data_IF_365794423687
#
_entry.id   IF_365794423687
#
_cell.length_a   1.000
_cell.length_b   1.000
_cell.length_c   1.000
_cell.angle_alpha   90.00
_cell.angle_beta   90.00
_cell.angle_gamma   90.00
#
_symmetry.space_group_name_H-M   'P 1'
#
loop_
_entity.id
_entity.type
_entity.pdbx_description
1 polymer ?
#
# COMPACT_ATOMS: atom_id res chain seq x y z
N UNK A 1 63.52 -32.81 11.91
CA UNK A 1 62.33 -33.28 11.79
C UNK A 1 61.57 -33.27 10.63
N UNK A 2 60.84 -34.18 10.04
CA UNK A 2 60.27 -34.48 8.76
C UNK A 2 58.81 -33.92 8.91
N UNK A 3 58.47 -33.70 7.67
CA UNK A 3 56.89 -33.62 7.15
C UNK A 3 56.83 -32.99 6.45
N UNK A 4 56.14 -33.08 5.01
CA UNK A 4 55.82 -31.88 3.86
C UNK A 4 55.74 -32.84 2.53
N UNK A 5 55.30 -33.66 2.13
CA UNK A 5 54.89 -34.62 1.16
C UNK A 5 54.55 -33.47 -0.28
N UNK A 6 54.59 -33.11 -1.17
CA UNK A 6 53.65 -32.59 -2.11
C UNK A 6 54.37 -33.12 -3.49
N UNK A 7 52.98 -34.17 -3.67
CA UNK A 7 53.49 -34.71 -5.32
C UNK A 7 52.87 -33.75 -6.36
N UNK A 8 54.28 -33.58 -7.17
CA UNK A 8 54.42 -33.22 -8.48
C UNK A 8 54.50 -34.15 -9.72
N UNK A 9 53.01 -34.65 -9.93
CA UNK A 9 53.38 -35.87 -10.50
C UNK A 9 53.96 -35.43 -12.38
N UNK A 10 55.39 -36.00 -12.28
CA UNK A 10 56.17 -36.12 -14.03
C UNK A 10 54.94 -37.09 -14.27
N UNK A 11 54.08 -36.59 -15.31
CA UNK A 11 53.72 -37.22 -16.50
C UNK A 11 54.49 -38.14 -17.22
N UNK A 12 54.24 -39.42 -17.13
CA UNK A 12 55.09 -39.82 -18.02
C UNK A 12 54.51 -39.66 -19.57
N UNK A 13 55.41 -38.97 -20.32
CA UNK A 13 55.13 -38.57 -21.60
C UNK A 13 55.13 -40.01 -22.17
N UNK A 14 54.34 -40.61 -22.53
CA UNK A 14 54.41 -42.34 -23.53
C UNK A 14 54.83 -41.35 -25.08
N UNK A 15 55.45 -41.80 -25.50
CA UNK A 15 56.04 -41.31 -27.06
C UNK A 15 54.43 -42.03 -27.78
N UNK A 16 54.05 -40.88 -27.88
CA UNK A 16 52.99 -40.33 -29.22
C UNK A 16 52.61 -41.72 -30.08
N UNK A 17 51.75 -42.67 -29.50
CA UNK A 17 51.28 -43.33 -31.24
C UNK A 17 51.43 -43.33 -32.25
N UNK A 18 52.22 -43.39 -33.28
CA UNK A 18 52.44 -43.16 -34.12
C UNK A 18 50.88 -43.73 -34.75
N UNK A 19 50.09 -43.14 -35.52
CA UNK A 19 48.72 -43.11 -36.54
C UNK A 19 48.97 -44.68 -36.60
N UNK A 20 47.74 -45.39 -36.53
CA UNK A 20 47.45 -46.80 -36.78
C UNK A 20 47.13 -46.57 -38.24
N UNK A 21 47.17 -45.17 -39.19
CA UNK A 21 46.99 -45.44 -40.18
C UNK A 21 48.17 -45.76 -41.32
N UNK A 22 49.65 -45.39 -41.02
CA UNK A 22 50.84 -45.49 -41.35
C UNK A 22 51.06 -47.09 -41.88
N UNK A 23 51.37 -48.34 -40.55
CA UNK A 23 51.56 -49.71 -40.85
C UNK A 23 50.45 -50.03 -41.65
N UNK A 24 49.32 -49.74 -42.47
CA UNK A 24 48.60 -49.81 -43.71
C UNK A 24 49.00 -49.69 -44.86
N UNK A 25 49.98 -48.21 -45.42
CA UNK A 25 50.04 -48.20 -46.53
C UNK A 25 51.24 -48.96 -47.44
N UNK A 26 52.62 -48.85 -46.38
CA UNK A 26 53.87 -49.43 -46.61
C UNK A 26 53.77 -50.90 -46.64
N UNK A 27 53.26 -51.33 -45.71
CA UNK A 27 52.79 -53.11 -45.63
C UNK A 27 52.22 -53.30 -47.05
N UNK A 28 50.82 -52.84 -47.95
CA UNK A 28 50.66 -53.03 -48.92
C UNK A 28 51.43 -52.85 -49.82
N UNK A 29 52.63 -51.76 -50.07
CA UNK A 29 53.09 -51.68 -51.34
C UNK A 29 54.29 -53.25 -51.38
N UNK A 30 54.59 -53.22 -50.19
CA UNK A 30 55.63 -54.08 -50.00
C UNK A 30 55.49 -55.23 -49.94
N UNK A 31 53.99 -56.06 -49.77
CA UNK A 31 53.46 -56.71 -50.55
C UNK A 31 52.92 -57.03 -52.19
N UNK A 32 53.02 -56.13 -52.69
CA UNK A 32 52.83 -55.78 -53.78
C UNK A 32 54.22 -55.55 -54.63
N UNK A 33 55.06 -55.23 -53.79
CA UNK A 33 56.45 -55.27 -54.72
C UNK A 33 56.97 -56.58 -54.18
N UNK A 34 56.43 -57.41 -53.48
CA UNK A 34 56.79 -59.18 -53.46
C UNK A 34 56.07 -60.03 -54.05
N UNK A 35 54.93 -59.54 -54.48
CA UNK A 35 54.20 -60.39 -55.42
C UNK A 35 54.93 -59.96 -57.28
N UNK A 36 55.41 -58.93 -57.26
CA UNK A 36 55.94 -58.40 -58.71
C UNK A 36 57.34 -59.07 -57.93
N UNK A 37 58.26 -59.34 -57.75
CA UNK A 37 58.98 -59.56 -57.34
C UNK A 37 59.33 -61.48 -57.31
N UNK A 38 58.07 -61.99 -57.02
CA UNK A 38 57.89 -63.92 -57.32
C UNK A 38 56.83 -64.12 -58.82
N UNK A 39 56.65 -63.05 -59.46
CA UNK A 39 56.24 -63.06 -60.73
C UNK A 39 57.77 -62.63 -62.00
N UNK A 40 58.64 -62.01 -61.54
CA UNK A 40 59.96 -61.87 -62.66
C UNK A 40 61.14 -62.90 -62.04
N UNK A 41 60.51 -63.54 -61.30
CA UNK A 41 62.12 -64.52 -60.18
C UNK A 41 63.06 -63.96 -59.76
N UNK A 42 62.77 -62.37 -59.43
CA UNK A 42 63.85 -62.20 -59.11
C UNK A 42 64.61 -62.73 -57.22
N UNK A 43 66.10 -63.11 -57.72
CA UNK A 43 66.58 -63.70 -56.65
C UNK A 43 66.75 -62.62 -55.42
N UNK A 44 66.58 -63.55 -53.63
CA UNK A 44 66.83 -62.98 -52.57
C UNK A 44 67.66 -62.54 -52.35
N UNK A 45 69.13 -62.35 -52.53
CA UNK A 45 70.25 -61.61 -52.67
C UNK A 45 69.46 -59.58 -53.51
N UNK A 46 69.23 -59.65 -54.24
CA UNK A 46 68.65 -58.38 -55.09
C UNK A 46 67.65 -57.75 -54.55
N UNK A 47 66.55 -59.23 -54.07
CA UNK A 47 65.47 -58.52 -52.41
C UNK A 47 66.15 -57.60 -51.93
N UNK A 48 66.72 -58.50 -50.85
CA UNK A 48 67.42 -58.04 -50.01
C UNK A 48 68.07 -56.71 -50.33
N UNK A 49 68.75 -56.26 -50.92
CA UNK A 49 69.58 -55.20 -51.59
C UNK A 49 68.83 -54.10 -51.71
N UNK A 50 67.63 -54.04 -52.21
CA UNK A 50 66.37 -53.16 -52.32
C UNK A 50 65.63 -52.74 -51.37
N UNK A 51 65.57 -53.46 -50.31
CA UNK A 51 64.72 -53.65 -49.14
C UNK A 51 65.49 -52.74 -48.43
N UNK A 52 67.06 -53.37 -48.07
CA UNK A 52 67.79 -52.09 -47.50
C UNK A 52 68.04 -50.94 -47.75
N UNK A 53 67.93 -50.75 -49.60
CA UNK A 53 68.01 -49.13 -49.32
C UNK A 53 66.61 -48.28 -49.25
N UNK A 54 65.62 -48.98 -49.55
CA UNK A 54 64.75 -48.39 -49.19
C UNK A 54 64.27 -47.80 -47.42
N UNK A 55 65.04 -49.04 -46.78
CA UNK A 55 64.92 -48.79 -45.62
C UNK A 55 66.17 -47.38 -44.98
N UNK A 56 67.03 -47.37 -45.70
CA UNK A 56 68.10 -46.16 -45.44
C UNK A 56 67.49 -45.17 -46.04
N UNK A 57 66.46 -45.04 -47.12
CA UNK A 57 66.44 -43.85 -47.43
C UNK A 57 65.22 -43.45 -46.70
N UNK A 58 64.43 -44.10 -46.27
CA UNK A 58 63.19 -43.82 -45.04
C UNK A 58 63.69 -43.17 -43.95
N UNK A 59 64.98 -44.16 -43.29
CA UNK A 59 66.04 -43.58 -42.38
C UNK A 59 65.84 -42.47 -42.54
N UNK A 60 66.70 -41.92 -43.19
CA UNK A 60 67.05 -40.56 -44.16
C UNK A 60 66.26 -39.36 -44.08
N UNK A 61 64.83 -39.90 -44.29
CA UNK A 61 64.02 -38.35 -44.51
C UNK A 61 63.31 -38.81 -42.55
N UNK A 62 63.60 -39.72 -41.80
CA UNK A 62 62.62 -39.19 -40.58
C UNK A 62 63.86 -38.42 -40.03
N UNK A 63 65.28 -39.16 -40.29
CA UNK A 63 66.14 -38.39 -39.65
C UNK A 63 66.62 -36.58 -39.98
N UNK A 64 66.45 -36.58 -41.28
CA UNK A 64 65.98 -35.18 -41.23
C UNK A 64 64.74 -34.65 -41.44
N UNK A 65 63.56 -35.63 -40.89
CA UNK A 65 62.99 -34.64 -40.02
C UNK A 65 63.02 -34.06 -38.59
N UNK A 66 63.64 -35.07 -38.02
CA UNK A 66 63.88 -35.11 -36.53
C UNK A 66 64.73 -33.89 -36.45
N UNK A 67 65.93 -33.51 -37.00
CA UNK A 67 66.27 -32.62 -37.35
C UNK A 67 66.03 -31.04 -37.14
N UNK A 68 64.90 -31.18 -38.48
CA UNK A 68 64.00 -29.88 -38.27
C UNK A 68 63.29 -29.48 -37.00
N UNK A 69 62.86 -30.64 -36.57
CA UNK A 69 62.39 -30.37 -34.94
C UNK A 69 63.00 -30.07 -34.15
N UNK A 70 64.44 -30.69 -34.02
CA UNK A 70 65.44 -30.20 -32.98
C UNK A 70 65.70 -28.89 -33.33
N UNK A 71 66.05 -27.90 -34.27
CA UNK A 71 66.60 -27.17 -35.11
C UNK A 71 64.95 -25.79 -34.34
N UNK A 72 63.78 -26.35 -35.08
CA UNK A 72 62.59 -25.45 -34.38
C UNK A 72 62.50 -25.34 -32.92
N UNK A 73 62.49 -26.50 -31.86
CA UNK A 73 62.78 -26.38 -30.37
C UNK A 73 63.62 -25.43 -30.23
N UNK A 74 64.93 -25.71 -30.79
CA UNK A 74 66.13 -24.58 -30.04
C UNK A 74 65.71 -23.10 -30.04
N UNK A 75 64.98 -22.66 -31.57
CA UNK A 75 64.94 -21.41 -32.33
C UNK A 75 63.66 -20.94 -31.19
N UNK A 76 62.79 -21.83 -30.50
CA UNK A 76 61.82 -21.36 -29.40
C UNK A 76 62.26 -21.00 -28.17
N UNK A 77 63.19 -22.15 -27.94
CA UNK A 77 64.09 -21.92 -26.33
C UNK A 77 65.03 -20.51 -26.69
N UNK A 78 65.68 -20.27 -27.41
CA UNK A 78 66.38 -19.02 -27.80
C UNK A 78 65.48 -17.60 -27.75
N UNK A 79 64.15 -17.93 -28.38
CA UNK A 79 63.53 -16.93 -28.52
C UNK A 79 62.96 -16.80 -26.52
N UNK A 80 62.61 -17.59 -26.27
CA UNK A 80 61.82 -17.79 -25.07
C UNK A 80 63.08 -17.20 -24.06
N UNK A 81 64.06 -17.26 -24.10
CA UNK A 81 65.35 -16.78 -22.95
C UNK A 81 65.39 -15.64 -23.63
N UNK A 82 65.30 -15.05 -24.56
CA UNK A 82 65.72 -13.60 -25.05
C UNK A 82 64.05 -12.89 -24.66
N UNK A 83 63.21 -13.31 -24.68
CA UNK A 83 62.40 -12.50 -23.88
C UNK A 83 62.35 -12.23 -21.84
N UNK A 84 62.65 -13.86 -22.00
CA UNK A 84 62.95 -13.12 -20.48
C UNK A 84 63.78 -12.72 -19.97
N UNK A 85 65.36 -12.39 -20.92
CA UNK A 85 66.63 -11.32 -20.71
C UNK A 85 65.70 -9.93 -20.76
N UNK A 86 64.77 -9.57 -21.56
CA UNK A 86 64.08 -8.30 -21.76
C UNK A 86 63.23 -7.69 -20.86
N UNK A 87 62.45 -9.07 -20.20
CA UNK A 87 61.44 -9.37 -18.74
C UNK A 87 62.63 -8.27 -17.89
N UNK A 88 63.45 -9.15 -17.34
CA UNK A 88 64.44 -8.71 -16.35
C UNK A 88 65.10 -7.29 -16.61
N UNK A 89 65.17 -7.03 -17.54
CA UNK A 89 65.98 -5.81 -18.16
C UNK A 89 64.77 -4.52 -17.47
N UNK A 90 63.88 -4.84 -18.03
CA UNK A 90 62.46 -3.90 -17.72
C UNK A 90 62.11 -3.99 -16.51
N UNK A 91 62.23 -4.98 -16.05
CA UNK A 91 61.96 -5.14 -14.38
C UNK A 91 62.87 -4.56 -13.39
N UNK A 92 64.58 -4.89 -14.21
CA UNK A 92 65.39 -3.87 -13.12
C UNK A 92 65.42 -2.30 -13.37
N UNK A 93 65.33 -1.96 -15.08
CA UNK A 93 65.21 -0.47 -15.33
C UNK A 93 63.66 0.04 -14.35
N UNK A 94 62.83 -0.80 -13.91
CA UNK A 94 61.52 -0.06 -13.06
C UNK A 94 61.95 -0.40 -11.43
N UNK A 95 63.59 -1.07 -11.69
CA UNK A 95 63.89 -1.26 -9.85
C UNK A 95 63.48 -0.82 -8.59
N UNK A 96 62.55 -1.79 -7.72
CA UNK A 96 62.25 -1.51 -6.63
C UNK A 96 61.14 -0.50 -6.11
N UNK A 97 60.70 0.23 -6.95
CA UNK A 97 59.51 1.34 -6.75
C UNK A 97 58.18 0.95 -6.63
N UNK A 98 58.12 -0.35 -7.47
CA UNK A 98 57.15 -1.23 -7.73
C UNK A 98 57.02 -2.37 -7.49
N UNK A 99 56.97 -3.00 -5.95
CA UNK A 99 56.65 -4.30 -5.15
C UNK A 99 55.45 -4.20 -6.38
N UNK A 100 54.86 -5.40 -6.98
CA UNK A 100 53.31 -5.27 -7.79
C UNK A 100 52.53 -5.99 -6.70
N UNK A 101 53.19 -6.68 -5.49
CA UNK A 101 52.31 -6.94 -3.90
C UNK A 101 52.28 -5.62 -3.43
N UNK A 102 52.83 -5.00 -3.51
CA UNK A 102 52.64 -3.42 -2.35
C UNK A 102 51.75 -2.60 -2.76
N UNK A 103 51.87 -2.21 -4.50
CA UNK A 103 50.75 -1.67 -5.26
C UNK A 103 49.32 -2.34 -4.73
N UNK A 104 49.08 -3.65 -5.20
CA UNK A 104 48.18 -4.36 -5.18
C UNK A 104 47.36 -3.76 -4.05
N UNK A 105 48.04 -3.98 -2.15
CA UNK A 105 47.94 -3.55 -1.09
C UNK A 105 47.98 -2.25 -0.66
N UNK A 106 48.44 -1.62 -1.97
CA UNK A 106 48.12 0.14 -1.42
C UNK A 106 46.65 0.20 -2.29
N UNK A 107 46.30 -0.55 -3.54
CA UNK A 107 45.24 -0.21 -4.15
C UNK A 107 43.85 -0.80 -3.13
N UNK A 108 44.08 -1.84 -2.48
CA UNK A 108 43.19 -2.12 -1.35
C UNK A 108 43.01 -1.31 -0.02
N UNK A 109 43.85 -1.04 0.76
CA UNK A 109 43.62 0.13 1.35
C UNK A 109 42.90 1.30 0.81
N UNK A 110 43.27 1.81 -0.08
CA UNK A 110 42.62 3.10 -0.78
C UNK A 110 41.19 2.90 -1.15
N UNK A 111 40.65 1.81 -1.59
CA UNK A 111 39.79 1.00 -2.02
C UNK A 111 38.90 0.86 -0.80
N UNK A 112 39.07 0.59 0.33
CA UNK A 112 38.37 0.61 1.59
C UNK A 112 38.30 1.94 2.09
N UNK A 113 39.00 2.84 2.39
CA UNK A 113 39.48 4.39 2.87
C UNK A 113 37.90 4.64 1.95
N UNK A 114 37.49 4.92 0.62
CA UNK A 114 37.07 5.20 -0.21
C UNK A 114 35.67 4.38 0.10
N UNK A 115 35.23 3.29 0.19
CA UNK A 115 33.94 2.58 0.80
C UNK A 115 33.69 2.93 1.97
N UNK A 116 34.45 3.60 2.84
CA UNK A 116 34.24 3.52 4.34
C UNK A 116 33.67 5.33 3.74
N UNK A 117 34.34 5.73 3.42
CA UNK A 117 33.83 7.37 3.09
C UNK A 117 33.02 7.68 2.86
N UNK A 118 32.28 7.03 1.66
CA UNK A 118 30.63 6.90 1.00
C UNK A 118 29.66 6.25 2.46
N UNK A 119 30.06 5.10 2.97
CA UNK A 119 29.34 4.84 4.25
C UNK A 119 29.04 5.71 5.47
N UNK A 120 30.15 6.63 5.49
CA UNK A 120 30.07 7.64 6.33
C UNK A 120 29.44 9.00 5.87
N UNK A 121 28.91 9.36 5.14
CA UNK A 121 28.60 10.36 4.32
C UNK A 121 27.18 9.72 4.01
N UNK A 122 26.86 8.63 3.52
CA UNK A 122 25.58 8.53 3.71
C UNK A 122 25.11 7.88 5.28
N UNK A 123 25.67 7.64 6.46
CA UNK A 123 24.99 7.86 7.46
C UNK A 123 25.35 8.50 8.50
N UNK A 124 25.32 10.10 7.77
CA UNK A 124 26.03 11.03 8.74
C UNK A 124 27.11 11.10 9.85
N UNK A 125 28.15 10.29 9.60
CA UNK A 125 29.16 9.80 10.50
C UNK A 125 30.41 11.09 10.22
N UNK A 126 31.16 11.07 11.13
CA UNK A 126 32.38 11.56 11.70
C UNK A 126 33.79 10.82 10.97
N UNK A 127 33.73 10.71 9.47
CA UNK A 127 34.65 10.17 8.57
C UNK A 127 36.65 10.41 9.60
N UNK A 128 36.71 11.26 9.71
CA UNK A 128 37.86 11.86 9.94
C UNK A 128 38.22 10.92 11.77
N UNK A 129 37.18 10.92 12.36
CA UNK A 129 37.38 10.17 13.55
C UNK A 129 37.16 8.68 13.39
N UNK A 130 36.18 8.09 12.15
CA UNK A 130 36.41 6.55 12.10
C UNK A 130 37.62 6.38 11.55
N UNK A 131 38.46 7.15 10.87
CA UNK A 131 40.08 7.09 10.41
C UNK A 131 41.14 7.11 11.33
N UNK A 132 40.52 8.20 12.30
CA UNK A 132 41.59 7.96 13.28
C UNK A 132 41.88 6.93 14.13
N UNK A 133 40.51 6.21 14.39
CA UNK A 133 40.31 5.29 15.42
C UNK A 133 40.83 3.87 14.75
N UNK A 134 40.70 3.73 13.32
CA UNK A 134 41.58 2.71 12.48
C UNK A 134 42.86 2.63 12.51
N UNK A 135 43.41 4.09 12.10
CA UNK A 135 45.29 4.48 12.32
C UNK A 135 45.37 5.97 11.85
N UNK A 136 46.10 6.44 12.92
CA UNK A 136 46.24 8.30 12.71
C UNK A 136 46.79 8.70 11.30
N UNK A 137 48.03 7.22 10.75
CA UNK A 137 48.21 8.21 9.65
C UNK A 137 47.35 8.13 8.40
N UNK A 138 46.13 7.80 8.42
CA UNK A 138 45.32 8.26 7.46
C UNK A 138 44.18 9.49 7.42
N UNK A 139 44.43 10.23 8.56
CA UNK A 139 43.92 11.69 9.13
C UNK A 139 44.79 13.00 9.38
N UNK A 140 45.80 12.79 9.40
CA UNK A 140 47.22 13.71 9.19
C UNK A 140 48.18 13.48 7.92
N UNK A 141 47.86 14.79 7.01
CA UNK A 141 48.05 14.90 5.55
C UNK A 141 49.03 15.88 5.95
N UNK A 142 50.09 16.48 6.98
CA UNK A 142 50.62 17.33 7.19
C UNK A 142 52.33 16.50 7.26
N UNK A 143 52.27 15.01 7.57
CA UNK A 143 53.55 14.42 8.44
C UNK A 143 54.40 14.16 7.35
N UNK A 144 54.31 13.96 5.72
CA UNK A 144 54.98 13.12 4.73
C UNK A 144 54.63 11.49 4.91
N UNK A 145 54.23 10.82 6.46
CA UNK A 145 53.96 9.87 6.78
C UNK A 145 53.19 8.95 5.94
N UNK A 146 53.89 7.88 4.72
CA UNK A 146 53.21 6.80 4.18
C UNK A 146 51.88 6.29 5.20
N UNK A 147 50.84 6.17 4.35
CA UNK A 147 49.59 5.22 4.95
C UNK A 147 49.90 4.14 4.82
N UNK A 148 49.45 3.66 5.95
CA UNK A 148 49.95 2.09 7.10
C UNK A 148 48.96 1.18 5.91
N UNK A 149 49.90 0.75 5.21
CA UNK A 149 49.40 -0.71 4.30
C UNK A 149 49.93 -1.98 5.20
N UNK A 150 50.11 -1.97 6.57
CA UNK A 150 50.22 -3.06 7.94
C UNK A 150 49.19 -4.18 7.11
N UNK A 151 49.29 -5.78 7.69
CA UNK A 151 47.53 -6.60 8.03
C UNK A 151 46.84 -6.65 8.86
N UNK A 152 47.61 -5.51 10.25
CA UNK A 152 46.70 -5.31 11.11
C UNK A 152 45.65 -3.97 10.41
N UNK A 153 46.04 -3.29 9.76
CA UNK A 153 45.38 -1.65 9.36
C UNK A 153 44.43 -2.13 8.07
N UNK A 154 44.93 -3.20 7.73
CA UNK A 154 44.08 -3.55 6.92
C UNK A 154 43.00 -4.97 7.18
N UNK A 155 43.02 -5.23 8.66
CA UNK A 155 42.19 -5.98 8.75
C UNK A 155 41.03 -5.06 9.87
N UNK A 156 41.95 -4.16 10.48
CA UNK A 156 40.93 -2.86 11.02
C UNK A 156 40.27 -2.29 9.97
N UNK A 157 40.68 -2.03 8.55
CA UNK A 157 39.50 -1.15 7.81
C UNK A 157 38.63 -1.93 7.13
N UNK A 158 39.02 -3.76 6.78
CA UNK A 158 37.69 -4.42 6.73
C UNK A 158 36.55 -4.84 7.54
N UNK A 159 37.06 -4.44 9.13
CA UNK A 159 36.36 -4.80 10.54
C UNK A 159 35.42 -3.14 10.47
N UNK A 160 35.81 -1.81 9.90
CA UNK A 160 35.24 -1.25 10.41
C UNK A 160 34.20 -1.32 9.13
N UNK A 161 34.27 -1.21 8.14
CA UNK A 161 33.84 -1.46 6.65
C UNK A 161 32.69 -2.27 6.54
N UNK A 162 33.00 -3.42 7.17
CA UNK A 162 31.62 -4.48 7.84
C UNK A 162 30.91 -4.04 8.87
N UNK A 163 31.26 -3.67 9.40
CA UNK A 163 30.24 -2.89 11.07
C UNK A 163 29.79 -1.83 10.16
N UNK A 164 30.37 -0.38 9.49
CA UNK A 164 29.25 0.03 8.76
C UNK A 164 28.48 0.03 8.14
N UNK A 165 28.53 -1.21 7.06
CA UNK A 165 27.35 -1.80 5.88
C UNK A 165 26.56 -2.46 7.25
N UNK A 166 26.38 -3.21 8.38
CA UNK A 166 25.87 -3.82 8.59
C UNK A 166 25.19 -2.50 9.41
N UNK A 167 25.16 -1.17 10.33
CA UNK A 167 24.83 -0.81 10.84
C UNK A 167 24.09 0.18 9.55
N UNK A 168 24.07 0.73 8.30
CA UNK A 168 23.22 1.13 7.05
C UNK A 168 22.50 -0.24 7.34
N UNK A 169 22.73 -1.39 6.91
CA UNK A 169 21.52 -2.30 6.51
C UNK A 169 20.22 -2.22 7.84
N UNK A 170 20.84 -2.63 9.08
CA UNK A 170 19.79 -2.23 9.90
C UNK A 170 18.90 -0.56 10.66
N UNK A 171 19.88 0.67 9.93
CA UNK A 171 19.20 1.70 9.83
C UNK A 171 17.57 1.35 8.64
N UNK A 172 18.01 0.67 8.00
CA UNK A 172 17.26 1.00 6.62
C UNK A 172 16.25 -0.20 6.95
N UNK A 173 16.32 -1.32 7.30
CA UNK A 173 15.05 -1.97 8.32
C UNK A 173 14.43 -1.31 9.20
N UNK A 174 14.98 -0.54 9.69
CA UNK A 174 14.06 -0.05 11.23
C UNK A 174 13.01 1.30 10.28
N UNK A 175 13.69 1.73 9.34
CA UNK A 175 13.36 3.05 8.32
C UNK A 175 11.94 2.54 7.53
N UNK A 176 12.38 0.79 7.34
CA UNK A 176 11.18 0.34 6.31
C UNK A 176 10.37 -0.10 7.03
N UNK A 177 10.88 -0.48 8.18
CA UNK A 177 9.19 -0.93 8.87
C UNK A 177 8.42 0.31 9.75
N UNK A 178 9.18 1.32 10.08
CA UNK A 178 8.62 2.51 10.79
C UNK A 178 8.11 3.41 9.53
N UNK A 179 8.11 3.22 8.05
CA UNK A 179 7.32 3.64 6.77
C UNK A 179 5.84 2.83 6.85
N UNK A 180 6.31 1.77 7.42
CA UNK A 180 5.22 0.64 7.05
C UNK A 180 4.34 0.63 8.27
N UNK A 181 4.30 1.21 9.27
CA UNK A 181 3.64 1.64 10.24
C UNK A 181 2.67 3.16 10.58
N UNK A 182 3.91 4.12 9.79
CA UNK A 182 3.21 5.30 9.16
C UNK A 182 2.24 5.06 8.43
N UNK A 183 2.43 4.10 7.15
CA UNK A 183 1.60 4.25 6.27
C UNK A 183 -0.21 3.60 6.99
N UNK A 184 0.19 2.76 7.77
CA UNK A 184 -1.14 1.92 8.21
C UNK A 184 -1.76 2.76 9.13
N UNK A 185 -0.83 3.81 9.88
CA UNK A 185 -1.50 4.76 10.94
C UNK A 185 -2.28 6.05 10.11
N UNK A 186 -1.73 6.58 8.96
CA UNK A 186 -2.18 7.14 8.04
C UNK A 186 -3.41 6.86 7.25
N UNK A 187 -3.46 5.54 7.06
CA UNK A 187 -5.08 4.99 6.25
C UNK A 187 -5.90 5.06 7.44
N UNK A 188 -5.38 4.76 8.85
CA UNK A 188 -6.40 4.42 9.96
C UNK A 188 -7.11 5.83 10.27
N UNK A 189 -5.94 6.84 10.13
CA UNK A 189 -6.53 8.63 10.69
C UNK A 189 -7.36 8.73 9.56
N UNK A 190 -7.18 8.45 8.21
CA UNK A 190 -7.85 9.00 7.08
C UNK A 190 -9.37 8.35 7.20
N UNK A 191 -9.42 6.87 7.59
CA UNK A 191 -10.88 6.47 7.63
C UNK A 191 -11.20 7.38 8.92
N UNK A 192 -10.85 7.35 10.45
CA UNK A 192 -11.31 8.32 11.13
C UNK A 192 -12.01 9.70 11.04
N UNK A 193 -11.26 10.15 9.82
CA UNK A 193 -11.16 11.71 9.46
C UNK A 193 -12.78 11.54 8.26
N UNK A 194 -12.90 10.92 7.46
CA UNK A 194 -14.06 10.32 6.30
C UNK A 194 -15.30 10.03 7.17
N UNK A 195 -15.20 9.27 8.46
CA UNK A 195 -16.46 8.87 9.27
C UNK A 195 -16.71 10.48 9.63
N UNK A 196 -16.10 11.03 10.89
CA UNK A 196 -16.02 12.07 10.92
C UNK A 196 -16.81 13.30 10.45
N UNK A 197 -16.28 13.37 8.85
CA UNK A 197 -17.17 13.98 7.98
C UNK A 197 -18.13 13.34 7.38
N UNK A 198 -18.66 12.04 7.78
CA UNK A 198 -20.00 11.61 7.91
C UNK A 198 -20.72 12.23 8.60
N UNK A 199 -20.52 11.57 9.75
CA UNK A 199 -21.52 12.53 10.73
C UNK A 199 -21.82 14.20 10.83
N UNK A 200 -20.35 14.85 10.27
CA UNK A 200 -20.86 16.36 10.10
C UNK A 200 -21.88 16.46 8.86
N UNK A 201 -21.89 15.99 8.12
CA UNK A 201 -22.45 15.84 6.80
C UNK A 201 -23.79 15.64 7.95
N UNK A 202 -24.04 14.72 7.96
CA UNK A 202 -25.58 14.12 9.18
C UNK A 202 -26.45 14.88 9.76
N UNK A 203 -25.62 15.61 10.95
CA UNK A 203 -25.47 16.84 11.70
C UNK A 203 -26.70 17.91 11.24
N UNK A 204 -25.58 18.44 9.89
CA UNK A 204 -26.17 19.56 8.78
C UNK A 204 -27.39 19.05 8.36
N UNK A 205 -27.56 17.92 7.66
CA UNK A 205 -29.24 17.34 7.43
C UNK A 205 -30.19 17.45 8.02
N UNK A 206 -29.46 16.78 9.27
CA UNK A 206 -30.45 16.49 10.71
C UNK A 206 -31.04 18.06 10.91
N UNK A 207 -30.35 19.12 11.26
CA UNK A 207 -30.23 20.39 11.74
C UNK A 207 -31.16 21.16 10.68
N UNK A 208 -31.69 21.09 9.24
CA UNK A 208 -32.68 21.40 8.37
C UNK A 208 -33.37 20.16 7.90
N UNK A 209 -33.71 19.61 8.85
CA UNK A 209 -34.82 18.45 8.69
C UNK A 209 -34.94 17.94 7.41
N UNK A 210 -33.62 18.14 6.79
CA UNK A 210 -33.98 16.67 5.94
C UNK A 210 -33.97 15.34 5.87
N UNK A 211 -34.48 14.49 4.61
CA UNK A 211 -34.68 13.40 5.16
C UNK A 211 -33.93 12.22 3.99
N UNK A 212 -32.94 12.19 4.89
CA UNK A 212 -31.93 11.71 4.00
C UNK A 212 -31.57 10.12 5.02
N UNK A 213 -31.87 9.07 4.27
CA UNK A 213 -31.31 7.44 4.73
C UNK A 213 -29.44 7.57 4.93
N UNK A 214 -29.36 8.48 5.86
CA UNK A 214 -28.17 7.90 6.77
C UNK A 214 -27.33 6.69 7.00
N UNK A 215 -28.53 5.73 7.43
CA UNK A 215 -27.85 4.23 8.16
C UNK A 215 -27.09 3.71 6.57
N UNK A 216 -27.71 4.03 5.33
CA UNK A 216 -27.59 3.76 4.07
C UNK A 216 -26.40 3.93 3.63
N UNK A 217 -26.37 5.19 3.76
CA UNK A 217 -24.95 6.10 3.03
C UNK A 217 -23.91 5.47 4.23
N UNK A 218 -23.76 5.50 5.31
CA UNK A 218 -22.92 5.18 6.18
C UNK A 218 -22.09 3.29 6.15
N UNK A 219 -22.75 2.51 5.47
CA UNK A 219 -23.16 1.11 5.50
C UNK A 219 -22.01 1.35 4.08
N UNK A 220 -22.62 2.18 2.80
CA UNK A 220 -21.99 1.99 1.50
C UNK A 220 -20.61 2.54 1.94
N UNK A 221 -20.41 3.80 2.52
CA UNK A 221 -18.80 4.46 2.79
C UNK A 221 -18.04 3.37 3.94
N UNK A 222 -18.92 2.41 4.60
CA UNK A 222 -18.08 1.31 4.84
C UNK A 222 -17.57 0.62 4.37
N UNK A 223 -18.44 -0.31 3.23
CA UNK A 223 -18.25 -1.12 2.24
C UNK A 223 -17.07 -0.46 1.62
N UNK A 224 -17.00 0.53 1.13
CA UNK A 224 -16.30 1.31 0.22
C UNK A 224 -14.67 1.17 0.67
N UNK A 225 -14.37 1.81 2.12
CA UNK A 225 -13.54 2.04 2.23
C UNK A 225 -12.86 0.59 2.58
N UNK A 226 -13.55 -0.50 3.15
CA UNK A 226 -13.26 -2.02 3.74
C UNK A 226 -12.65 -2.69 2.29
N UNK A 227 -13.42 -2.34 1.29
CA UNK A 227 -12.64 -2.65 -0.48
C UNK A 227 -11.46 -2.64 -0.79
N UNK A 228 -11.15 -1.53 -0.03
CA UNK A 228 -9.38 -0.52 -0.48
C UNK A 228 -9.58 -0.18 -2.04
N UNK A 229 -10.82 -0.11 -2.63
CA UNK A 229 -10.55 0.00 -3.82
C UNK A 229 -10.86 1.28 -4.24
N UNK A 230 -10.78 2.76 -3.29
CA UNK A 230 -10.95 4.01 -3.77
C UNK A 230 -9.73 4.24 -2.75
N UNK A 231 -8.93 5.28 -3.13
CA UNK A 231 -7.82 6.19 -2.36
C UNK A 231 -8.73 6.85 -1.40
N UNK A 232 -8.40 7.24 -0.15
CA UNK A 232 -8.52 7.56 1.04
C UNK A 232 -8.89 9.19 0.74
N UNK A 233 -7.92 9.95 -0.04
CA UNK A 233 -7.94 11.42 -0.12
C UNK A 233 -8.18 11.82 -0.78
N UNK A 234 -8.97 11.27 -1.64
CA UNK A 234 -9.77 11.54 -2.88
C UNK A 234 -11.40 11.64 -2.52
N UNK A 235 -11.29 10.51 -1.52
CA UNK A 235 -12.95 10.20 -0.81
C UNK A 235 -13.08 11.47 0.28
N UNK A 236 -11.92 11.70 1.12
CA UNK A 236 -12.64 12.89 2.46
C UNK A 236 -12.26 13.73 1.26
N UNK A 237 -11.66 14.19 -0.04
CA UNK A 237 -11.77 15.91 -1.10
C UNK A 237 -13.13 15.78 -1.17
N UNK A 238 -14.27 14.81 -1.87
CA UNK A 238 -15.25 14.60 -2.15
C UNK A 238 -15.95 14.83 -0.72
N UNK A 239 -15.80 14.18 0.62
CA UNK A 239 -16.96 14.62 1.66
C UNK A 239 -16.63 16.03 2.16
N UNK A 240 -15.60 16.76 2.17
CA UNK A 240 -15.43 18.29 2.06
C UNK A 240 -16.32 18.88 0.98
N UNK A 241 -16.42 18.11 -0.17
CA UNK A 241 -17.41 18.60 -1.03
C UNK A 241 -18.90 18.64 -1.18
N UNK A 242 -19.11 17.62 -0.40
CA UNK A 242 -20.56 17.26 0.22
C UNK A 242 -20.74 18.47 1.34
N UNK A 243 -20.13 17.92 2.36
CA UNK A 243 -20.45 18.71 3.31
C UNK A 243 -20.45 20.65 2.86
N UNK A 244 -19.73 21.01 1.80
CA UNK A 244 -19.71 22.47 1.21
C UNK A 244 -21.04 22.83 0.60
N UNK A 245 -21.69 21.43 -0.29
CA UNK A 245 -22.84 21.86 -0.67
C UNK A 245 -23.78 21.44 0.47
N UNK A 246 -24.01 20.46 1.27
CA UNK A 246 -25.09 20.56 2.72
C UNK A 246 -25.42 21.80 3.48
N UNK A 247 -24.08 22.85 3.33
CA UNK A 247 -24.19 23.67 4.24
C UNK A 247 -24.97 24.71 3.29
N UNK A 248 -24.55 24.74 1.48
CA UNK A 248 -25.33 25.55 1.02
C UNK A 248 -26.66 26.04 1.24
N UNK A 249 -27.25 24.48 0.80
CA UNK A 249 -28.65 23.95 1.36
C UNK A 249 -29.09 24.52 2.49
N UNK A 250 -28.33 23.72 3.57
CA UNK A 250 -28.86 24.63 4.70
C UNK A 250 -29.37 26.17 4.93
N UNK A 251 -28.25 26.94 4.51
CA UNK A 251 -28.25 28.24 4.27
C UNK A 251 -29.21 28.47 3.62
N UNK A 252 -30.02 28.10 2.26
CA UNK A 252 -31.01 28.33 1.77
C UNK A 252 -31.93 28.30 1.99
N UNK A 253 -32.13 27.10 3.10
CA UNK A 253 -33.46 27.10 4.01
C UNK A 253 -33.81 27.79 4.92
N UNK A 254 -32.64 28.21 5.80
CA UNK A 254 -32.11 29.23 7.00
C UNK A 254 -33.74 30.09 7.28
N UNK A 255 -34.20 31.34 5.78
CA UNK A 255 -35.17 32.01 6.02
C UNK A 255 -36.29 31.40 6.34
N UNK A 256 -37.00 30.18 5.79
CA UNK A 256 -37.79 29.33 5.75
C UNK A 256 -37.67 28.74 7.33
N UNK A 257 -36.70 28.11 7.36
CA UNK A 257 -36.76 27.01 8.87
C UNK A 257 -36.77 28.16 10.36
N UNK A 258 -36.52 30.06 10.03
CA UNK A 258 -36.35 30.78 11.01
C UNK A 258 -37.40 30.70 12.16
N UNK A 259 -37.63 30.25 12.82
CA UNK A 259 -38.89 29.38 13.67
C UNK A 259 -39.53 30.54 14.91
N UNK A 260 -38.45 31.61 14.94
CA UNK A 260 -39.26 32.29 16.26
C UNK A 260 -40.18 33.38 16.47
N UNK A 261 -40.67 33.63 15.07
CA UNK A 261 -41.75 34.22 15.31
C UNK A 261 -43.27 33.79 15.15
N UNK A 262 -43.28 32.55 14.87
CA UNK A 262 -44.21 31.31 14.14
C UNK A 262 -44.34 30.90 15.43
N UNK A 263 -43.20 30.34 16.28
CA UNK A 263 -43.27 29.62 17.55
C UNK A 263 -44.13 30.94 18.41
N UNK A 264 -43.38 31.22 18.61
CA UNK A 264 -44.65 32.51 19.45
C UNK A 264 -45.85 33.07 19.20
N UNK A 265 -46.02 32.88 17.87
CA UNK A 265 -47.69 32.81 17.77
C UNK A 265 -48.00 31.73 18.08
N UNK A 266 -47.74 30.69 17.62
CA UNK A 266 -48.49 29.29 17.81
C UNK A 266 -48.62 28.92 19.67
N UNK A 267 -47.45 29.24 20.39
CA UNK A 267 -47.64 29.37 21.86
C UNK A 267 -48.86 29.79 22.56
N UNK A 268 -48.74 31.21 21.89
CA UNK A 268 -49.79 32.33 22.34
C UNK A 268 -51.22 31.96 22.31
N UNK A 269 -51.19 31.36 20.44
CA UNK A 269 -52.77 30.40 20.46
C UNK A 269 -52.92 29.58 20.96
N UNK A 270 -52.08 28.42 21.67
CA UNK A 270 -52.18 27.30 21.88
C UNK A 270 -52.54 27.58 23.48
N UNK A 271 -52.12 28.94 24.21
CA UNK A 271 -52.69 29.26 25.47
C UNK A 271 -54.05 29.75 25.80
N UNK A 272 -54.06 30.81 24.55
CA UNK A 272 -55.65 31.68 24.53
C UNK A 272 -56.68 30.03 24.43
N UNK A 273 -56.86 29.45 23.28
CA UNK A 273 -57.19 28.32 23.28
C UNK A 273 -57.58 27.80 24.97
N UNK A 274 -56.14 27.20 25.49
CA UNK A 274 -56.53 26.52 27.15
C UNK A 274 -57.58 27.71 27.71
N UNK A 275 -57.21 29.23 27.93
CA UNK A 275 -58.02 29.95 28.44
C UNK A 275 -59.38 30.00 27.84
N UNK A 276 -59.30 30.15 26.67
CA UNK A 276 -61.26 30.13 25.97
C UNK A 276 -61.55 29.00 26.75
N UNK A 277 -61.03 28.01 26.88
CA UNK A 277 -61.90 26.97 27.51
C UNK A 277 -62.24 26.64 29.02
N UNK A 278 -60.97 27.25 29.41
CA UNK A 278 -61.60 27.33 31.17
C UNK A 278 -62.96 28.34 31.61
N UNK A 279 -63.87 27.54 32.12
CA UNK A 279 -64.67 27.75 32.54
C UNK A 279 -65.19 28.86 33.38
N UNK A 280 -64.14 28.81 34.36
CA UNK A 280 -63.89 29.79 35.84
C UNK A 280 -62.89 31.23 34.93
N UNK A 281 -62.62 31.36 33.72
CA UNK A 281 -62.04 32.38 33.39
C UNK A 281 -62.42 33.84 34.15
N UNK A 282 -63.74 33.80 34.40
CA UNK A 282 -64.28 34.96 35.01
C UNK A 282 -64.13 35.24 36.36
N UNK A 283 -64.20 33.75 37.06
CA UNK A 283 -63.77 34.02 38.29
C UNK A 283 -63.93 35.31 38.82
N UNK A 284 -64.09 35.90 40.39
CA UNK A 284 -63.42 37.00 40.92
C UNK A 284 -61.87 36.60 41.29
N UNK A 285 -60.86 36.77 40.73
CA UNK A 285 -59.50 36.77 41.65
C UNK A 285 -58.53 37.55 41.44
N UNK A 286 -57.87 37.99 42.43
CA UNK A 286 -56.42 38.69 42.24
C UNK A 286 -55.74 38.45 40.76
N UNK A 287 -55.83 39.21 39.74
CA UNK A 287 -54.59 38.70 38.43
C UNK A 287 -55.55 38.72 37.10
N UNK A 288 -56.84 38.42 37.40
CA UNK A 288 -58.20 38.25 36.37
C UNK A 288 -57.81 39.35 35.55
N UNK A 289 -57.85 40.91 35.75
CA UNK A 289 -57.52 41.68 34.50
C UNK A 289 -56.54 41.92 33.41
N UNK A 290 -55.28 41.10 34.38
CA UNK A 290 -53.71 40.70 33.50
C UNK A 290 -54.13 40.10 32.83
N UNK A 291 -54.94 38.43 33.14
CA UNK A 291 -54.73 37.67 31.92
C UNK A 291 -56.15 37.62 30.98
N UNK A 292 -56.87 38.41 30.95
CA UNK A 292 -57.98 39.15 30.01
C UNK A 292 -57.12 40.20 29.07
N UNK A 293 -56.31 41.11 29.60
CA UNK A 293 -55.01 41.39 28.83
C UNK A 293 -54.38 41.28 27.98
N UNK A 294 -53.79 39.85 28.57
CA UNK A 294 -53.12 39.20 28.37
C UNK A 294 -53.85 38.24 26.36
N UNK A 295 -54.99 38.03 26.98
CA UNK A 295 -55.98 37.38 25.97
C UNK A 295 -56.10 38.23 24.81
N UNK A 296 -56.18 39.43 25.25
CA UNK A 296 -56.70 40.66 24.04
C UNK A 296 -55.63 41.17 22.97
N UNK A 297 -54.50 40.63 23.84
CA UNK A 297 -53.16 40.70 22.95
C UNK A 297 -52.68 39.93 21.91
N UNK A 298 -53.13 38.07 22.94
CA UNK A 298 -53.40 37.14 21.88
C UNK A 298 -54.00 36.92 20.97
N UNK A 299 -55.25 37.25 21.34
CA UNK A 299 -55.78 37.63 19.91
C UNK A 299 -55.45 38.37 19.10
N UNK A 300 -54.97 39.58 18.47
CA UNK A 300 -54.46 40.19 18.02
C UNK A 300 -53.35 39.69 17.31
N UNK A 301 -52.79 38.71 17.73
CA UNK A 301 -51.27 37.87 17.37
C UNK A 301 -51.66 36.53 16.36
N UNK A 302 -53.21 36.31 17.06
CA UNK A 302 -53.66 34.89 16.25
C UNK A 302 -54.54 35.22 14.89
N UNK A 303 -54.98 36.70 15.19
CA UNK A 303 -55.39 37.21 13.82
C UNK A 303 -54.64 37.36 12.63
N UNK A 304 -53.33 37.41 13.43
CA UNK A 304 -52.03 37.87 12.18
C UNK A 304 -51.90 36.30 11.79
N UNK A 305 -51.72 35.47 12.33
CA UNK A 305 -51.63 34.42 11.63
C UNK A 305 -51.24 33.59 10.08
N UNK A 306 -52.81 34.03 9.83
CA UNK A 306 -52.92 33.26 8.51
C UNK A 306 -52.14 34.12 6.93
N UNK A 307 -52.26 35.85 7.56
CA UNK A 307 -50.85 36.28 6.96
C UNK A 307 -48.94 36.12 6.97
N UNK A 308 -48.90 34.98 8.40
CA UNK A 308 -47.80 34.60 8.32
C UNK A 308 -47.67 33.25 7.78
N UNK A 309 -49.38 32.35 7.38
CA UNK A 309 -49.10 32.03 6.79
C UNK A 309 -48.59 31.48 5.04
N UNK A 310 -49.35 32.34 5.01
CA UNK A 310 -49.55 32.81 3.28
C UNK A 310 -47.95 33.67 2.93
N UNK A 311 -47.20 34.41 3.97
CA UNK A 311 -46.09 34.75 3.58
C UNK A 311 -45.20 33.56 3.92
N UNK A 312 -45.04 32.21 4.24
CA UNK A 312 -44.45 31.99 4.65
C UNK A 312 -44.70 30.53 3.53
N UNK A 313 -45.66 30.01 2.84
CA UNK A 313 -46.25 29.25 1.85
C UNK A 313 -45.37 29.85 0.51
N UNK A 314 -45.59 31.04 0.42
CA UNK A 314 -44.96 32.25 -0.71
C UNK A 314 -43.47 31.69 -0.26
N UNK A 315 -42.77 31.61 0.52
CA UNK A 315 -41.45 31.96 0.54
C UNK A 315 -41.15 30.07 0.15
N UNK A 316 -41.75 29.18 0.70
CA UNK A 316 -41.58 27.71 -0.05
C UNK A 316 -41.69 27.72 -1.20
N UNK A 317 -42.68 27.71 -1.72
CA UNK A 317 -43.05 27.65 -2.88
C UNK A 317 -41.89 28.67 -3.98
N UNK A 318 -41.61 29.26 -3.64
CA UNK A 318 -40.48 30.17 -4.50
C UNK A 318 -39.20 29.11 -4.16
N UNK A 319 -38.80 28.95 -2.98
CA UNK A 319 -37.80 28.14 -3.26
C UNK A 319 -37.73 27.12 -3.48
N UNK A 320 -38.89 26.13 -3.65
CA UNK A 320 -39.02 24.84 -4.31
C UNK A 320 -39.24 25.15 -5.59
N UNK A 321 -39.38 26.23 -6.74
CA UNK A 321 -39.65 26.90 -7.58
C UNK A 321 -37.77 26.92 -7.73
N UNK A 322 -37.13 27.56 -7.32
CA UNK A 322 -35.39 27.73 -7.92
C UNK A 322 -34.85 26.39 -7.32
N UNK A 323 -34.73 25.62 -6.78
CA UNK A 323 -34.61 24.26 -6.26
C UNK A 323 -34.75 22.91 -7.23
N UNK A 324 -36.14 23.23 -7.65
CA UNK A 324 -36.58 22.05 -8.37
C UNK A 324 -37.17 20.90 -7.71
N UNK A 325 -37.39 21.34 -6.40
CA UNK A 325 -37.42 19.88 -5.30
C UNK A 325 -38.60 20.31 -4.64
N UNK A 326 -39.41 19.07 -3.94
CA UNK A 326 -40.37 19.72 -2.59
C UNK A 326 -39.82 20.29 -1.82
N UNK A 327 -40.00 21.30 -1.15
CA UNK A 327 -39.53 21.67 0.32
C UNK A 327 -40.39 20.35 1.43
N UNK A 328 -39.68 19.75 2.29
CA UNK A 328 -39.60 18.36 3.00
C UNK A 328 -39.27 19.16 4.39
N UNK A 329 -40.18 19.24 5.66
CA UNK A 329 -39.77 19.15 6.71
C UNK A 329 -40.62 17.96 7.92
N UNK A 330 -39.25 17.67 7.86
CA UNK A 330 -39.57 16.58 9.09
C UNK A 330 -40.05 15.21 8.54
N UNK A 331 -39.86 13.99 9.38
CA UNK A 331 -40.10 12.89 9.20
C UNK A 331 -41.00 12.24 9.10
N UNK A 332 -41.85 12.76 10.27
CA UNK A 332 -43.22 11.89 10.72
C UNK A 332 -44.02 12.59 9.43
N UNK A 333 -44.32 13.73 8.97
CA UNK A 333 -44.95 14.87 8.22
C UNK A 333 -45.60 13.60 7.39
N UNK A 334 -44.21 13.12 6.33
CA UNK A 334 -44.57 12.72 4.89
C UNK A 334 -44.74 11.31 5.33
N UNK A 335 -44.54 10.41 6.68
CA UNK A 335 -45.01 9.40 6.57
C UNK A 335 -46.55 9.53 7.09
N UNK A 336 -46.84 10.10 7.87
CA UNK A 336 -48.27 10.53 8.21
C UNK A 336 -49.32 10.78 6.88
N UNK A 337 -48.44 11.81 5.57
CA UNK A 337 -49.43 11.99 4.48
C UNK A 337 -49.34 10.81 3.70
N UNK A 338 -48.29 10.07 3.76
CA UNK A 338 -47.90 8.45 2.94
C UNK A 338 -48.88 7.44 3.78
N UNK A 339 -49.15 7.54 4.73
CA UNK A 339 -49.91 6.83 5.64
C UNK A 339 -51.83 7.52 5.19
N UNK A 340 -52.48 8.42 5.17
CA UNK A 340 -53.55 8.94 4.78
C UNK A 340 -53.66 8.92 3.24
N UNK A 341 -52.91 9.11 2.43
CA UNK A 341 -52.91 8.71 1.39
C UNK A 341 -53.09 7.16 0.75
N UNK A 342 -52.44 5.92 1.43
CA UNK A 342 -52.77 4.62 1.43
C UNK A 342 -54.00 4.54 1.90
N UNK A 343 -54.28 4.75 3.04
CA UNK A 343 -55.56 4.97 3.74
C UNK A 343 -56.82 5.58 2.75
N UNK A 344 -56.31 6.40 2.04
CA UNK A 344 -57.69 7.38 1.06
C UNK A 344 -57.88 6.79 -0.08
N UNK A 345 -56.46 5.70 -0.96
CA UNK A 345 -56.35 4.65 -1.81
C UNK A 345 -56.86 3.27 -1.61
N UNK A 346 -56.99 2.90 -0.38
CA UNK A 346 -57.49 2.00 0.24
C UNK A 346 -58.68 1.95 0.47
N UNK A 347 -59.65 3.50 0.31
CA UNK A 347 -61.19 3.79 0.60
C UNK A 347 -62.13 3.95 -0.55
N UNK A 348 -61.12 4.10 -1.89
CA UNK A 348 -61.45 4.95 -2.90
C UNK A 348 -61.17 4.23 -4.04
N UNK A 349 -60.18 2.62 -3.93
CA UNK A 349 -59.55 2.17 -5.17
C UNK A 349 -60.78 1.17 -5.82
N UNK A 350 -61.60 1.89 -6.59
CA UNK A 350 -62.28 1.31 -7.83
C UNK A 350 -60.98 1.84 -9.10
N UNK A 351 -60.60 1.08 -9.50
CA UNK A 351 -59.72 1.31 -11.03
C UNK A 351 -60.51 1.47 -11.87
N UNK A 352 -60.00 2.28 -13.20
CA UNK A 352 -60.40 2.42 -14.43
C UNK A 352 -60.24 1.17 -15.52
N UNK A 353 -61.36 0.35 -15.71
CA UNK A 353 -61.03 -0.11 -16.58
C UNK A 353 -60.48 0.12 -18.06
N UNK A 354 -59.19 -0.16 -18.19
CA UNK A 354 -58.43 0.39 -19.80
C UNK A 354 -58.32 -0.73 -20.26
N UNK A 355 -59.13 -1.21 -21.47
CA UNK A 355 -59.49 -2.03 -22.81
C UNK A 355 -58.49 -1.85 -23.32
N UNK A 356 -57.60 -3.36 -23.39
CA UNK A 356 -56.77 -3.36 -24.92
C UNK A 356 -56.48 -4.48 -25.51
N UNK A 357 -56.91 -4.73 -26.43
CA UNK A 357 -57.36 -5.67 -27.48
C UNK A 357 -56.34 -7.30 -27.41
N UNK A 358 -57.29 -8.05 -27.98
CA UNK A 358 -56.94 -9.32 -28.29
C UNK A 358 -55.98 -9.54 -28.90
N UNK A 359 -54.64 -10.12 -28.90
CA UNK A 359 -53.77 -10.62 -30.11
C UNK A 359 -53.26 -12.61 -29.21
N UNK A 360 -53.56 -13.18 -30.19
CA UNK A 360 -54.05 -14.93 -29.95
C UNK A 360 -52.21 -15.97 -29.40
N UNK A 361 -52.37 -16.58 -28.34
CA UNK A 361 -51.48 -17.68 -28.64
C UNK A 361 -49.97 -17.99 -28.92
N UNK A 362 -49.45 -19.12 -28.07
CA UNK A 362 -49.74 -20.75 -28.20
C UNK A 362 -48.74 -21.21 -27.26
N UNK A 363 -49.19 -22.48 -26.50
CA UNK A 363 -48.50 -23.62 -25.77
C UNK A 363 -47.37 -23.47 -24.63
N UNK A 364 -48.01 -24.10 -23.53
CA UNK A 364 -47.69 -25.63 -23.74
C UNK A 364 -47.49 -25.58 -21.47
N UNK A 365 -47.96 -27.13 -21.35
CA UNK A 365 -48.22 -27.76 -19.79
C UNK A 365 -46.84 -27.94 -19.31
N UNK A 366 -47.06 -27.63 -17.86
CA UNK A 366 -47.06 -29.11 -16.54
C UNK A 366 -46.96 -28.32 -15.27
N UNK A 367 -48.22 -28.73 -14.90
CA UNK A 367 -48.37 -29.48 -13.63
C UNK A 367 -47.03 -29.53 -12.31
N UNK A 368 -47.41 -30.00 -11.17
CA UNK A 368 -48.60 -29.98 -10.06
C UNK A 368 -47.63 -30.21 -8.67
N UNK A 369 -48.01 -29.50 -7.73
CA UNK A 369 -48.32 -29.94 -6.06
C UNK A 369 -48.14 -29.58 -5.46
N UNK A 370 -49.94 -29.99 -4.74
CA UNK A 370 -49.55 -29.00 -2.69
C UNK A 370 -50.10 -30.64 -2.60
N UNK A 371 -49.79 -30.85 -1.35
CA UNK A 371 -51.07 -30.77 -0.40
C UNK A 371 -49.88 -30.84 1.15
N UNK A 372 -50.40 -29.64 1.69
CA UNK A 372 -51.77 -30.17 2.84
C UNK A 372 -52.04 -30.44 4.23
N UNK A 373 -52.16 -29.30 5.41
CA UNK A 373 -52.55 -29.96 6.50
C UNK A 373 -52.18 -29.86 7.59
N UNK A 374 -52.03 -29.38 9.14
CA UNK A 374 -52.91 -29.50 10.02
C UNK A 374 -53.59 -28.35 10.48
N UNK A 375 -54.41 -28.26 11.41
CA UNK A 375 -55.14 -27.61 11.78
C UNK A 375 -55.21 -27.89 13.53
N UNK A 376 -55.87 -27.29 14.17
CA UNK A 376 -56.29 -27.09 15.59
C UNK A 376 -55.39 -26.82 17.10
N UNK A 377 -55.59 -26.25 18.00
CA UNK A 377 -56.69 -25.20 18.39
C UNK A 377 -56.82 -24.38 19.95
N UNK A 378 -57.36 -23.86 20.50
CA UNK A 378 -57.93 -23.30 21.16
C UNK A 378 -58.07 -23.99 22.34
N UNK A 379 -57.82 -23.81 23.81
CA UNK A 379 -58.56 -23.03 24.80
C UNK A 379 -58.83 -21.85 25.39
N UNK A 380 -59.37 -20.60 25.49
CA UNK A 380 -59.72 -19.61 25.99
C UNK A 380 -59.22 -20.06 28.02
N UNK A 381 -58.78 -18.87 28.92
CA UNK A 381 -59.07 -18.69 29.94
C UNK A 381 -59.62 -17.25 30.39
N UNK A 382 -60.36 -17.03 31.26
CA UNK A 382 -61.08 -16.50 31.63
C UNK A 382 -60.59 -14.95 32.98
N UNK A 383 -60.83 -13.84 32.83
CA UNK A 383 -61.16 -13.04 34.34
C UNK A 383 -60.07 -12.79 35.20
N UNK A 384 -60.33 -11.54 35.45
CA UNK A 384 -59.63 -10.41 36.25
C UNK A 384 -59.91 -9.30 36.36
N UNK A 385 -60.87 -8.41 36.88
CA UNK A 385 -60.53 -7.29 36.57
C UNK A 385 -60.76 -6.57 38.05
N UNK A 386 -59.90 -5.37 38.67
CA UNK A 386 -59.79 -5.70 39.83
C UNK A 386 -59.60 -3.52 39.71
N UNK A 387 -60.88 -2.79 40.25
CA UNK A 387 -60.69 -1.34 40.23
C UNK A 387 -59.21 -0.70 41.24
N UNK A 388 -59.33 0.55 41.20
CA UNK A 388 -58.37 1.25 42.31
C UNK A 388 -57.83 2.30 41.67
N UNK A 389 -58.12 3.62 41.63
CA UNK A 389 -58.62 4.92 41.97
C UNK A 389 -57.22 5.83 42.75
N UNK A 390 -57.13 7.10 42.13
CA UNK A 390 -56.47 8.39 42.03
C UNK A 390 -55.91 7.90 43.92
N UNK A 391 -54.46 8.55 43.79
CA UNK A 391 -53.92 9.73 45.13
C UNK A 391 -53.33 10.62 43.75
N UNK A 392 -53.76 12.03 44.12
CA UNK A 392 -52.92 13.18 44.05
C UNK A 392 -51.77 13.15 45.07
N UNK A 393 -50.71 13.78 44.95
CA UNK A 393 -49.27 13.73 45.18
C UNK A 393 -48.87 15.47 45.57
N UNK A 394 -48.61 16.36 46.20
CA UNK A 394 -48.32 17.39 46.13
C UNK A 394 -47.51 17.52 47.61
N UNK A 395 -46.00 17.16 46.96
CA UNK A 395 -44.87 17.38 48.48
C UNK A 395 -44.14 19.01 47.56
N UNK A 396 -43.56 19.85 48.26
CA UNK A 396 -42.89 21.04 48.20
C UNK A 396 -41.35 20.96 48.55
N UNK A 397 -40.19 21.46 48.45
CA UNK A 397 -39.41 21.93 48.49
C UNK A 397 -38.03 21.07 48.44
N UNK A 398 -36.86 21.95 48.01
CA UNK A 398 -35.29 20.81 47.92
C UNK A 398 -34.43 21.43 47.05
N UNK A 399 -34.37 22.84 47.42
CA UNK A 399 -33.11 23.72 46.24
C UNK A 399 -31.81 22.87 46.48
N UNK A 400 -31.27 22.66 45.26
CA UNK A 400 -30.27 21.88 45.05
C UNK A 400 -29.31 23.20 44.34
N UNK A 401 -28.32 24.02 44.58
CA UNK A 401 -27.00 24.56 43.83
C UNK A 401 -26.37 23.61 43.09
N UNK A 402 -25.89 23.86 41.95
CA UNK A 402 -24.40 23.14 41.17
C UNK A 402 -23.17 24.35 41.25
N UNK A 403 -22.38 23.97 41.89
CA UNK A 403 -21.38 24.16 42.40
C UNK A 403 -20.17 23.71 41.23
N UNK A 404 -20.09 24.88 40.36
CA UNK A 404 -18.77 25.33 40.40
C UNK A 404 -17.46 24.52 39.07
N UNK A 405 -17.49 24.84 38.05
CA UNK A 405 -16.38 24.33 37.27
C UNK A 405 -15.23 24.68 38.04
N UNK A 406 -14.39 23.65 37.18
CA UNK A 406 -13.05 22.95 37.80
C UNK A 406 -11.96 24.05 37.13
N UNK A 407 -11.77 25.28 37.29
CA UNK A 407 -10.60 25.99 37.20
C UNK A 407 -9.16 25.50 36.43
N UNK A 408 -8.53 25.36 35.07
CA UNK A 408 -7.23 24.86 35.15
C UNK A 408 -6.22 25.90 35.26
N UNK A 409 -5.27 25.72 36.35
CA UNK A 409 -4.28 26.71 37.04
C UNK A 409 -3.17 26.97 35.40
N UNK A 410 -3.43 28.29 34.84
CA UNK A 410 -1.66 28.43 34.48
C UNK A 410 -0.46 28.63 35.43
N UNK A 411 0.81 28.28 35.05
CA UNK A 411 1.87 28.48 35.16
C UNK A 411 2.68 27.87 34.74
N UNK A 412 3.84 28.19 33.89
CA UNK A 412 5.10 29.08 33.91
C UNK A 412 5.74 29.30 32.61
N UNK A 413 6.19 30.09 32.53
CA UNK A 413 7.02 30.40 31.87
C UNK A 413 8.43 31.12 32.65
N UNK A 414 9.60 30.61 32.33
CA UNK A 414 10.48 31.30 33.04
C UNK A 414 11.86 30.56 32.81
N UNK A 415 12.81 31.47 31.92
CA UNK A 415 13.93 30.99 31.73
C UNK A 415 14.62 29.87 30.67
#
# INVERSE_FOLDING_TARGET
>A
MSIGTSNFGASNSSPLSLSKSATTTCASLLRELQEIWDEIGESDTERDKILLQLEQECLDIYRKKVERSRKYIAELHQSLAAFEAEIAQLASALGERVSVPRNLRLQKVSSHISAIHELTVVMSLDFKKIMAEIHPSFVDTASGQSKSISNETLARLTSELNLLKQKKQQRLLKAEVEVERLNVLKASKMKELIFKRQSELEEIYEGVHMDVDSDKARQILSTLIQSGSVDLSDLLSSMDGQIAKAKEQAQSRKDILDKEKWRHAAEEESWLDEYERDENRYSAGRGVHKNLKRAEKARILVSKIPSLVESLTVKVKAWELERGMPFLYDKEQKKLQDQLATEQETLFGSKPNVKKPLGQSTYANTMVATPNSRRVGIPSARHGISSGKDRRDSGKAGGVIPINYVALSKDDRGS
#
